data_IF_698585678350
#
_entry.id   IF_698585678350
#
_cell.length_a   1.000
_cell.length_b   1.000
_cell.length_c   1.000
_cell.angle_alpha   90.00
_cell.angle_beta   90.00
_cell.angle_gamma   90.00
#
_symmetry.space_group_name_H-M   'P 1'
#
loop_
_entity.id
_entity.type
_entity.pdbx_description
1 polymer ?
#
# COMPACT_ATOMS: atom_id res chain seq x y z
N UNK A 1 16.46 -25.12 -88.04
CA UNK A 1 17.55 -25.75 -88.20
C UNK A 1 18.33 -25.73 -86.62
N UNK A 2 18.03 -26.67 -85.20
CA UNK A 2 19.03 -26.45 -84.06
C UNK A 2 19.85 -25.46 -83.95
N UNK A 3 19.67 -24.76 -82.48
CA UNK A 3 20.01 -25.33 -80.99
C UNK A 3 19.68 -24.12 -80.65
N UNK A 4 19.34 -24.45 -79.30
CA UNK A 4 18.78 -24.22 -78.02
C UNK A 4 20.11 -24.05 -77.28
N UNK A 5 20.60 -23.31 -76.30
CA UNK A 5 21.47 -23.41 -75.69
C UNK A 5 21.55 -22.44 -74.63
N UNK A 6 21.26 -22.40 -72.83
CA UNK A 6 20.73 -21.39 -71.90
C UNK A 6 22.30 -21.01 -71.59
N UNK A 7 22.14 -19.66 -71.30
CA UNK A 7 22.41 -18.87 -70.36
C UNK A 7 22.23 -17.66 -69.31
N UNK A 8 21.93 -18.47 -68.25
CA UNK A 8 21.04 -18.27 -66.93
C UNK A 8 20.54 -16.15 -66.94
N UNK A 9 19.47 -16.79 -66.11
CA UNK A 9 19.09 -15.27 -64.98
C UNK A 9 19.98 -15.31 -63.72
N UNK A 10 21.44 -14.40 -64.23
CA UNK A 10 21.73 -14.04 -63.04
C UNK A 10 22.22 -13.01 -62.76
N UNK A 11 21.54 -11.99 -63.13
CA UNK A 11 21.69 -10.75 -62.86
C UNK A 11 20.37 -9.90 -62.20
N UNK A 12 19.84 -10.74 -60.85
CA UNK A 12 19.21 -10.01 -59.74
C UNK A 12 19.81 -10.41 -58.59
N UNK A 13 20.95 -9.76 -58.26
CA UNK A 13 21.40 -10.08 -57.01
C UNK A 13 20.32 -9.21 -55.54
N UNK A 14 19.64 -9.38 -55.13
CA UNK A 14 18.73 -9.33 -54.22
C UNK A 14 19.83 -8.94 -52.96
N UNK A 15 20.32 -7.61 -53.31
CA UNK A 15 20.82 -7.12 -51.74
C UNK A 15 20.17 -7.25 -50.69
N UNK A 16 19.94 -8.40 -49.68
CA UNK A 16 19.20 -8.78 -48.81
C UNK A 16 20.53 -7.98 -47.64
N UNK A 17 20.36 -6.87 -47.01
CA UNK A 17 21.03 -6.05 -46.51
C UNK A 17 20.68 -7.21 -45.34
N UNK A 18 21.77 -8.56 -44.86
CA UNK A 18 21.67 -8.85 -43.51
C UNK A 18 21.70 -8.11 -42.68
N UNK A 19 20.30 -7.20 -41.96
CA UNK A 19 20.38 -6.85 -41.02
C UNK A 19 20.91 -7.64 -39.83
N UNK A 20 22.26 -7.15 -39.43
CA UNK A 20 22.89 -7.92 -38.32
C UNK A 20 22.22 -7.00 -37.09
N UNK A 21 20.98 -7.82 -36.49
CA UNK A 21 20.73 -7.16 -35.52
C UNK A 21 21.39 -7.49 -34.31
N UNK A 22 22.21 -7.16 -32.94
CA UNK A 22 22.38 -6.99 -32.15
C UNK A 22 21.36 -7.38 -31.47
N UNK A 23 21.17 -8.38 -30.66
CA UNK A 23 19.75 -8.73 -29.67
C UNK A 23 20.01 -7.19 -28.91
N UNK A 24 18.66 -6.33 -28.81
CA UNK A 24 18.37 -5.60 -27.53
C UNK A 24 18.45 -5.97 -26.65
N UNK A 25 17.83 -7.78 -26.07
CA UNK A 25 17.44 -7.77 -24.92
C UNK A 25 18.83 -8.21 -23.96
N UNK A 26 20.15 -8.19 -25.03
CA UNK A 26 21.34 -8.45 -24.26
C UNK A 26 21.80 -6.70 -23.69
N UNK A 27 21.55 -5.83 -23.96
CA UNK A 27 21.56 -4.47 -23.45
C UNK A 27 20.85 -4.54 -22.65
N UNK A 28 19.42 -5.03 -22.04
CA UNK A 28 18.86 -4.96 -20.66
C UNK A 28 19.50 -4.94 -19.34
N UNK A 29 19.75 -3.90 -18.65
CA UNK A 29 20.61 -3.85 -17.17
C UNK A 29 20.05 -4.36 -16.10
N UNK A 30 20.57 -5.17 -15.53
CA UNK A 30 20.07 -6.06 -14.18
C UNK A 30 19.38 -4.34 -13.52
N UNK A 31 17.82 -4.82 -13.28
CA UNK A 31 17.13 -3.85 -12.49
C UNK A 31 17.72 -3.90 -11.23
N UNK A 32 17.69 -2.72 -10.15
CA UNK A 32 18.04 -2.63 -8.25
C UNK A 32 16.73 -3.31 -7.83
N UNK A 33 17.48 -4.45 -7.05
CA UNK A 33 16.60 -5.31 -5.98
C UNK A 33 16.03 -4.52 -5.30
N UNK A 34 14.13 -4.70 -5.18
CA UNK A 34 13.48 -4.25 -4.43
C UNK A 34 13.83 -4.13 -2.94
N UNK A 35 13.80 -2.86 -2.21
CA UNK A 35 14.58 -2.21 -1.17
C UNK A 35 13.88 -2.77 0.22
N UNK A 36 13.02 -3.94 -0.38
CA UNK A 36 12.66 -4.73 0.94
C UNK A 36 12.61 -6.45 0.51
N UNK A 37 11.79 -6.70 -0.30
CA UNK A 37 11.52 -7.67 -1.05
C UNK A 37 12.68 -8.74 -1.46
N UNK A 38 14.20 -8.17 -2.07
CA UNK A 38 14.94 -8.30 -2.53
C UNK A 38 16.02 -8.40 -0.68
N UNK A 39 15.56 -8.07 -0.18
CA UNK A 39 16.63 -8.29 1.43
C UNK A 39 15.86 -9.91 1.39
N UNK A 40 15.13 -9.94 1.33
CA UNK A 40 14.26 -12.04 1.64
C UNK A 40 15.57 -12.74 1.12
N UNK A 41 15.82 -12.40 -0.32
CA UNK A 41 16.99 -13.67 -1.03
C UNK A 41 18.11 -13.72 -0.03
N UNK A 42 18.84 -12.23 0.65
CA UNK A 42 20.18 -12.70 1.13
C UNK A 42 19.56 -13.12 2.73
N UNK A 43 18.93 -12.58 3.18
CA UNK A 43 18.05 -13.39 4.40
C UNK A 43 18.16 -15.45 4.10
N UNK A 44 17.74 -15.58 3.17
CA UNK A 44 17.69 -17.20 3.10
C UNK A 44 18.91 -17.75 3.31
N UNK A 45 19.90 -17.19 2.37
CA UNK A 45 20.87 -17.81 1.81
C UNK A 45 22.09 -17.23 3.33
N UNK A 46 21.33 -16.61 4.21
CA UNK A 46 22.21 -16.36 5.56
C UNK A 46 22.15 -18.27 5.90
N UNK A 47 23.52 -18.14 6.69
CA UNK A 47 23.71 -19.78 7.26
C UNK A 47 23.83 -19.36 8.54
N UNK A 48 23.56 -18.16 9.46
CA UNK A 48 23.64 -18.21 10.74
C UNK A 48 22.19 -18.22 11.57
N UNK A 49 22.39 -19.56 12.60
CA UNK A 49 21.14 -19.89 13.21
C UNK A 49 20.45 -18.65 14.05
N UNK A 50 20.72 -17.73 14.53
CA UNK A 50 20.04 -16.87 14.97
C UNK A 50 19.84 -15.79 14.30
N UNK A 51 19.80 -16.03 12.94
CA UNK A 51 19.20 -14.98 11.83
C UNK A 51 17.46 -14.35 11.97
N UNK A 52 17.74 -13.23 11.79
CA UNK A 52 16.18 -12.88 12.33
C UNK A 52 15.75 -11.88 10.81
N UNK A 53 14.77 -11.95 10.41
CA UNK A 53 14.22 -11.41 9.33
C UNK A 53 12.86 -10.75 9.73
N UNK A 54 13.35 -8.96 9.78
CA UNK A 54 12.49 -7.77 10.52
C UNK A 54 12.11 -7.01 8.87
N UNK A 55 12.12 -7.50 7.70
CA UNK A 55 11.96 -6.72 6.32
C UNK A 55 10.56 -6.44 5.90
N UNK A 56 10.23 -7.73 5.95
CA UNK A 56 8.65 -7.72 5.39
C UNK A 56 7.57 -7.50 6.44
N UNK A 57 6.78 -6.69 6.30
CA UNK A 57 5.50 -6.41 7.41
C UNK A 57 4.50 -7.55 6.92
N UNK A 58 4.66 -8.76 7.13
CA UNK A 58 3.84 -9.92 7.50
C UNK A 58 3.90 -10.19 8.46
N UNK A 59 2.31 -10.55 9.09
CA UNK A 59 1.80 -10.54 10.17
C UNK A 59 2.75 -12.04 10.61
N UNK A 60 3.22 -12.29 11.78
CA UNK A 60 3.49 -13.53 12.42
C UNK A 60 3.36 -13.56 14.21
N UNK A 61 2.87 -14.48 13.97
CA UNK A 61 2.41 -14.94 15.76
C UNK A 61 3.29 -14.81 16.89
N UNK A 62 3.25 -14.89 17.96
CA UNK A 62 4.17 -14.85 19.09
C UNK A 62 5.69 -16.34 19.06
N UNK A 63 5.35 -17.23 17.96
CA UNK A 63 6.51 -18.26 17.73
C UNK A 63 7.09 -17.57 16.63
N UNK A 64 6.69 -16.61 15.80
CA UNK A 64 7.44 -15.95 14.17
C UNK A 64 6.85 -17.12 13.71
N UNK A 65 5.59 -17.50 13.71
CA UNK A 65 4.94 -18.48 11.87
C UNK A 65 3.91 -17.68 11.73
N UNK A 66 4.35 -17.63 10.18
CA UNK A 66 3.06 -16.40 9.45
C UNK A 66 1.69 -17.06 9.42
N UNK A 67 0.72 -17.06 10.33
CA UNK A 67 -0.47 -17.98 10.09
C UNK A 67 -1.89 -17.22 9.78
N UNK A 68 -2.89 -17.50 9.40
CA UNK A 68 -4.00 -17.42 8.89
C UNK A 68 -5.11 -17.01 9.69
N UNK A 69 -5.83 -15.70 9.57
CA UNK A 69 -6.80 -14.98 10.65
C UNK A 69 -7.83 -16.23 11.22
N UNK A 70 -8.12 -16.73 12.22
CA UNK A 70 -9.02 -17.33 12.82
C UNK A 70 -10.67 -17.21 11.84
N UNK A 71 -11.13 -15.95 11.45
CA UNK A 71 -12.08 -15.47 10.64
C UNK A 71 -12.12 -15.94 9.25
N UNK A 72 -11.26 -15.49 8.54
CA UNK A 72 -10.72 -15.94 7.25
C UNK A 72 -10.48 -17.77 7.07
N UNK A 73 -9.60 -17.73 8.04
CA UNK A 73 -10.11 -19.81 7.93
C UNK A 73 -11.38 -20.40 8.12
N UNK A 74 -12.01 -19.54 8.71
CA UNK A 74 -13.66 -20.03 8.89
C UNK A 74 -14.45 -19.54 7.55
N UNK A 75 -13.91 -18.23 7.17
CA UNK A 75 -14.25 -17.96 5.72
C UNK A 75 -13.74 -19.41 4.69
N UNK A 76 -12.76 -19.19 4.52
CA UNK A 76 -12.21 -20.75 3.37
C UNK A 76 -13.37 -21.91 3.57
N UNK A 77 -13.43 -22.63 5.18
CA UNK A 77 -13.72 -23.24 5.61
C UNK A 77 -15.49 -23.44 5.06
N UNK A 78 -15.93 -22.39 4.88
CA UNK A 78 -17.50 -22.23 4.78
C UNK A 78 -17.39 -22.40 3.19
N UNK A 79 -16.60 -21.59 2.52
CA UNK A 79 -16.34 -21.52 0.97
C UNK A 79 -15.99 -23.11 0.02
N UNK A 80 -15.10 -23.98 0.82
CA UNK A 80 -14.77 -25.29 0.66
C UNK A 80 -16.18 -26.29 0.52
N UNK A 81 -16.81 -25.99 2.00
CA UNK A 81 -18.10 -26.77 2.32
C UNK A 81 -19.42 -26.16 1.43
N UNK A 82 -19.34 -24.93 0.97
CA UNK A 82 -21.06 -24.80 0.21
C UNK A 82 -20.54 -24.50 -1.16
N UNK A 83 -21.17 -25.29 -1.67
CA UNK A 83 -21.06 -25.80 -3.55
C UNK A 83 -21.63 -24.54 -4.24
N UNK A 84 -23.00 -23.90 -2.85
CA UNK A 84 -23.18 -22.30 -3.94
C UNK A 84 -21.97 -21.37 -3.73
N UNK A 85 -21.37 -21.13 -2.73
CA UNK A 85 -20.61 -20.47 -2.89
C UNK A 85 -18.91 -20.87 -3.98
N UNK A 86 -18.99 -21.55 -3.80
CA UNK A 86 -17.39 -22.28 -4.36
C UNK A 86 -17.83 -22.53 -6.11
N UNK A 87 -19.44 -22.59 -6.28
CA UNK A 87 -19.84 -22.98 -7.63
C UNK A 87 -18.80 -22.35 -9.12
N UNK A 88 -18.13 -21.66 -8.97
CA UNK A 88 -17.65 -21.28 -10.33
C UNK A 88 -16.62 -20.24 -10.31
N UNK A 89 -15.65 -20.58 -10.96
CA UNK A 89 -14.02 -20.00 -10.93
C UNK A 89 -13.66 -19.51 -12.49
N UNK A 90 -15.01 -19.23 -13.31
CA UNK A 90 -15.12 -18.53 -14.46
C UNK A 90 -14.88 -16.60 -13.82
N UNK A 91 -14.13 -16.01 -15.03
CA UNK A 91 -13.90 -14.43 -15.35
C UNK A 91 -15.03 -13.98 -14.23
N UNK A 92 -14.20 -12.80 -13.46
CA UNK A 92 -15.13 -11.88 -12.94
C UNK A 92 -15.48 -10.88 -13.90
N UNK A 93 -16.65 -10.22 -13.80
CA UNK A 93 -16.67 -8.47 -14.52
C UNK A 93 -15.15 -7.98 -14.36
N UNK A 94 -14.73 -7.29 -15.14
CA UNK A 94 -13.88 -6.30 -14.92
C UNK A 94 -13.67 -5.05 -13.83
N UNK A 95 -14.75 -4.78 -13.14
CA UNK A 95 -14.71 -4.00 -11.95
C UNK A 95 -14.81 -5.21 -10.85
N UNK A 96 -15.04 -6.17 -11.03
CA UNK A 96 -15.16 -7.16 -10.03
C UNK A 96 -16.00 -8.11 -9.51
N UNK A 97 -16.27 -8.28 -8.12
CA UNK A 97 -17.42 -9.34 -8.13
C UNK A 97 -18.51 -8.00 -7.38
N UNK A 98 -19.52 -8.26 -7.71
CA UNK A 98 -20.91 -7.26 -7.30
C UNK A 98 -21.03 -7.47 -5.84
N UNK A 99 -21.10 -8.43 -5.25
CA UNK A 99 -21.25 -8.65 -4.13
C UNK A 99 -20.39 -8.45 -2.81
N UNK A 100 -18.89 -8.30 -3.26
CA UNK A 100 -17.91 -7.83 -2.64
C UNK A 100 -17.66 -6.36 -2.76
N UNK A 101 -18.11 -5.93 -3.88
CA UNK A 101 -18.45 -4.26 -4.10
C UNK A 101 -19.02 -4.06 -3.10
N UNK A 102 -20.72 -4.57 -2.85
CA UNK A 102 -21.87 -3.78 -2.17
C UNK A 102 -21.44 -3.71 -0.49
N UNK A 103 -20.66 -5.09 -0.15
CA UNK A 103 -20.07 -5.22 1.50
C UNK A 103 -18.99 -4.57 1.74
N UNK A 104 -17.79 -3.79 0.86
CA UNK A 104 -16.63 -2.82 1.19
C UNK A 104 -17.19 -1.70 0.62
N UNK A 105 -18.26 -1.52 0.25
CA UNK A 105 -18.65 0.28 0.53
C UNK A 105 -19.74 -0.05 1.44
N UNK A 106 -20.62 -0.97 2.04
CA UNK A 106 -21.19 -0.73 3.13
C UNK A 106 -20.03 -1.02 4.39
N UNK A 107 -18.94 -1.51 4.53
CA UNK A 107 -18.04 -1.76 5.54
C UNK A 107 -17.18 -0.46 5.37
N UNK A 108 -17.57 0.40 4.23
CA UNK A 108 -16.15 1.76 4.41
C UNK A 108 -17.16 2.39 4.78
N UNK A 109 -17.92 2.73 3.91
CA UNK A 109 -19.11 4.45 3.77
C UNK A 109 -20.07 4.34 4.56
N UNK A 110 -20.62 3.25 4.57
CA UNK A 110 -21.89 3.35 5.97
C UNK A 110 -21.46 2.69 7.41
N UNK A 111 -20.64 2.02 7.69
CA UNK A 111 -20.13 1.52 9.11
C UNK A 111 -18.96 2.27 9.48
N UNK A 112 -18.07 2.67 8.71
CA UNK A 112 -16.75 3.07 9.18
C UNK A 112 -16.63 4.48 8.71
N UNK A 113 -17.06 4.97 8.20
CA UNK A 113 -17.61 6.56 7.33
C UNK A 113 -18.84 7.39 8.30
N UNK A 114 -19.77 6.53 8.48
CA UNK A 114 -20.74 7.36 8.70
C UNK A 114 -21.79 8.01 7.76
N UNK A 115 -21.39 7.78 5.95
CA UNK A 115 -21.85 8.61 5.02
C UNK A 115 -22.77 7.25 4.14
N UNK A 116 -24.13 6.90 4.37
CA UNK A 116 -24.55 6.03 3.93
C UNK A 116 -25.25 6.70 2.24
N UNK A 117 -25.22 8.33 2.47
CA UNK A 117 -25.94 9.37 1.60
C UNK A 117 -25.12 9.01 0.12
N UNK A 118 -23.94 8.74 0.55
CA UNK A 118 -23.09 8.94 -0.43
C UNK A 118 -23.12 7.86 -1.65
N UNK A 119 -23.58 6.30 -1.26
CA UNK A 119 -23.97 5.28 -1.73
C UNK A 119 -25.46 5.78 -2.63
N UNK A 120 -26.35 5.95 -1.51
CA UNK A 120 -27.83 6.39 -2.05
C UNK A 120 -28.11 7.16 -3.41
N UNK A 121 -26.70 8.50 -3.00
CA UNK A 121 -27.16 9.41 -4.25
C UNK A 121 -25.96 8.79 -5.65
N UNK A 122 -25.77 7.62 -5.61
CA UNK A 122 -24.32 7.23 -6.08
C UNK A 122 -23.40 7.88 -6.13
N UNK A 123 -22.61 8.21 -5.45
CA UNK A 123 -21.48 9.15 -5.66
C UNK A 123 -20.25 8.46 -5.78
N UNK A 124 -19.73 7.52 -5.84
CA UNK A 124 -18.96 6.48 -5.26
C UNK A 124 -18.74 5.87 -6.79
N UNK A 125 -17.42 5.36 -7.33
CA UNK A 125 -17.28 4.83 -8.07
C UNK A 125 -16.67 4.06 -7.80
N UNK A 126 -16.28 2.72 -7.89
CA UNK A 126 -15.70 1.24 -7.41
C UNK A 126 -15.15 0.65 -8.39
N UNK A 127 -13.77 0.03 -8.16
CA UNK A 127 -13.12 -1.35 -8.90
C UNK A 127 -12.63 -2.24 -7.99
N UNK A 128 -12.78 -3.43 -7.93
CA UNK A 128 -12.12 -4.24 -7.55
C UNK A 128 -10.42 -4.63 -8.15
N UNK A 129 -9.59 -4.31 -7.25
CA UNK A 129 -7.97 -4.10 -7.37
C UNK A 129 -7.09 -5.04 -7.12
N UNK A 130 -6.22 -5.44 -7.40
CA UNK A 130 -4.73 -5.81 -7.14
C UNK A 130 -4.23 -5.68 -5.99
N UNK A 131 -4.97 -5.47 -4.82
CA UNK A 131 -4.81 -4.87 -3.42
C UNK A 131 -4.31 -3.27 -3.51
N UNK A 132 -3.93 -2.83 -2.51
CA UNK A 132 -3.22 -1.13 -2.39
C UNK A 132 -2.41 -0.81 -3.25
N UNK A 133 -1.79 -1.62 -3.77
CA UNK A 133 -0.79 -1.50 -5.08
C UNK A 133 -1.42 -1.10 -6.26
N UNK A 134 -2.23 -2.26 -6.68
CA UNK A 134 -3.23 -2.14 -7.60
C UNK A 134 -3.94 -0.70 -7.60
N UNK A 135 -4.57 -0.45 -6.38
CA UNK A 135 -5.27 0.95 -6.72
C UNK A 135 -4.99 1.92 -6.64
N UNK A 136 -3.83 1.97 -6.44
CA UNK A 136 -2.76 3.19 -6.31
C UNK A 136 -2.51 3.28 -7.63
N UNK A 137 -1.94 2.14 -8.55
CA UNK A 137 -1.74 1.99 -9.98
C UNK A 137 -2.80 2.29 -10.79
N UNK A 138 -3.53 2.36 -10.46
CA UNK A 138 -5.08 2.13 -11.51
C UNK A 138 -5.22 3.97 -10.92
N UNK A 139 -5.72 4.06 -9.82
CA UNK A 139 -5.21 5.69 -9.60
C UNK A 139 -4.57 6.66 -9.92
N UNK A 140 -3.14 6.38 -10.14
CA UNK A 140 -2.45 7.43 -10.73
C UNK A 140 -2.43 7.17 -12.29
N UNK A 141 -2.62 6.12 -12.81
CA UNK A 141 -2.84 6.02 -14.53
C UNK A 141 -4.37 7.32 -14.76
N UNK A 142 -5.33 6.56 -14.21
CA UNK A 142 -6.30 7.64 -14.60
C UNK A 142 -6.26 9.40 -14.03
N UNK A 143 -5.64 9.31 -13.01
CA UNK A 143 -5.04 10.60 -12.64
C UNK A 143 -4.05 11.43 -13.84
N UNK A 144 -3.43 11.07 -14.08
CA UNK A 144 -2.20 10.73 -15.31
C UNK A 144 -2.76 11.36 -16.18
N UNK A 145 -3.78 10.68 -16.86
CA UNK A 145 -4.65 10.20 -18.28
C UNK A 145 -5.28 11.70 -18.37
N UNK A 146 -5.93 12.02 -17.27
CA UNK A 146 -7.34 12.78 -17.67
C UNK A 146 -7.45 13.97 -16.39
N UNK A 147 -6.57 14.07 -15.27
CA UNK A 147 -6.78 15.09 -14.30
C UNK A 147 -5.21 15.40 -13.99
N UNK A 148 -4.21 15.33 -13.66
CA UNK A 148 -3.04 15.73 -13.37
C UNK A 148 -1.75 14.51 -13.43
N UNK A 149 -0.32 14.97 -13.66
CA UNK A 149 0.76 14.36 -13.53
C UNK A 149 1.68 14.97 -12.26
N UNK A 150 0.67 15.70 -11.63
CA UNK A 150 1.96 16.34 -10.58
C UNK A 150 1.33 15.92 -9.16
N UNK A 151 2.13 15.13 -8.36
CA UNK A 151 2.12 14.11 -7.26
C UNK A 151 2.82 14.84 -5.83
N UNK A 152 2.14 15.23 -4.82
CA UNK A 152 2.83 15.11 -3.62
C UNK A 152 2.86 13.71 -2.83
N UNK A 153 4.38 13.38 -1.93
CA UNK A 153 4.36 11.97 -1.62
C UNK A 153 5.41 12.10 -0.36
N UNK A 154 4.83 12.12 0.75
CA UNK A 154 5.61 12.50 1.77
C UNK A 154 7.26 11.68 1.94
N UNK A 155 7.93 13.12 2.26
CA UNK A 155 9.72 12.14 2.09
C UNK A 155 9.95 11.04 3.04
N UNK A 156 9.43 10.73 3.39
CA UNK A 156 9.27 9.10 4.03
C UNK A 156 8.12 8.66 3.88
N UNK A 157 8.03 7.68 3.00
CA UNK A 157 6.94 7.15 2.51
C UNK A 157 7.01 5.19 2.14
N UNK A 158 6.16 4.82 1.91
CA UNK A 158 6.60 3.46 1.45
C UNK A 158 7.40 3.31 0.12
N UNK A 159 8.30 2.25 -0.02
CA UNK A 159 9.17 2.94 -1.06
C UNK A 159 9.28 2.29 -2.24
N UNK A 160 7.52 1.80 -2.62
CA UNK A 160 7.32 1.61 -3.63
C UNK A 160 6.32 2.75 -4.63
N UNK A 161 5.82 3.68 -3.56
CA UNK A 161 4.80 4.74 -4.03
C UNK A 161 5.58 5.95 -5.48
N UNK A 162 7.07 5.50 -5.40
CA UNK A 162 7.32 6.44 -6.61
C UNK A 162 7.68 5.99 -7.88
N UNK A 163 7.87 4.91 -7.24
CA UNK A 163 8.15 3.45 -8.39
C UNK A 163 6.53 3.49 -8.86
N UNK A 164 5.36 3.12 -8.19
CA UNK A 164 4.06 3.00 -8.86
C UNK A 164 3.53 4.49 -9.98
N UNK A 165 3.80 5.49 -9.43
CA UNK A 165 3.67 7.29 -9.93
C UNK A 165 4.62 7.12 -11.18
N UNK A 166 5.64 7.12 -11.07
CA UNK A 166 6.26 7.18 -12.18
C UNK A 166 6.69 6.34 -13.28
N UNK A 167 5.81 4.92 -12.81
CA UNK A 167 5.31 4.01 -14.26
C UNK A 167 4.02 4.29 -14.41
N UNK A 168 3.56 4.96 -14.22
CA UNK A 168 1.91 5.50 -14.06
C UNK A 168 1.49 6.85 -14.78
N UNK A 169 2.99 7.63 -15.40
CA UNK A 169 2.76 8.97 -15.95
C UNK A 169 3.12 9.84 -15.32
N UNK A 170 3.57 9.96 -14.41
CA UNK A 170 4.38 11.27 -13.78
C UNK A 170 5.43 11.11 -13.40
N UNK A 171 6.07 11.88 -14.39
CA UNK A 171 8.03 12.42 -14.75
C UNK A 171 8.09 12.98 -13.77
N UNK A 172 7.93 13.64 -12.49
CA UNK A 172 8.20 13.86 -11.55
C UNK A 172 7.37 13.52 -9.77
N UNK A 173 8.36 13.57 -9.02
CA UNK A 173 7.17 13.14 -7.67
C UNK A 173 7.99 14.51 -6.62
N UNK A 174 7.05 15.07 -6.50
CA UNK A 174 7.32 16.45 -5.24
C UNK A 174 7.07 15.25 -3.64
N UNK A 175 8.15 15.68 -3.10
CA UNK A 175 8.72 15.81 -1.71
C UNK A 175 8.02 16.35 -0.08
N UNK A 176 6.79 16.31 0.36
CA UNK A 176 6.66 17.35 1.25
C UNK A 176 7.33 16.38 2.75
N UNK A 177 7.30 17.61 3.37
CA UNK A 177 8.25 16.90 4.68
C UNK A 177 7.14 16.21 5.63
N UNK A 178 7.44 15.16 6.14
CA UNK A 178 6.81 14.33 7.29
C UNK A 178 7.53 14.09 8.43
N UNK A 179 8.62 13.75 8.00
CA UNK A 179 9.47 13.09 9.63
C UNK A 179 10.42 13.95 9.27
N UNK A 180 10.84 14.38 10.73
CA UNK A 180 12.30 15.13 10.80
C UNK A 180 13.05 13.66 11.80
N UNK A 181 14.01 13.67 11.16
CA UNK A 181 14.99 12.55 11.28
C UNK A 181 15.86 12.97 13.18
N UNK A 182 15.70 14.50 13.27
CA UNK A 182 16.81 14.65 14.44
C UNK A 182 15.94 14.98 15.82
N UNK A 183 14.28 15.14 15.79
CA UNK A 183 13.52 14.81 16.67
C UNK A 183 12.83 14.17 17.02
N UNK A 184 12.74 13.19 15.80
CA UNK A 184 12.30 11.82 16.07
C UNK A 184 10.53 11.91 15.57
N UNK A 185 10.07 13.27 15.06
CA UNK A 185 8.55 13.64 15.51
C UNK A 185 8.29 14.07 13.64
N UNK A 186 6.75 14.09 13.43
CA UNK A 186 6.25 14.44 12.46
C UNK A 186 6.75 16.17 12.15
N UNK A 187 7.34 16.30 11.42
CA UNK A 187 7.76 17.33 10.78
C UNK A 187 6.26 18.50 10.28
N UNK A 188 5.48 19.03 10.90
CA UNK A 188 4.16 19.16 10.41
C UNK A 188 3.86 20.81 10.75
N UNK A 189 5.24 21.66 11.26
CA UNK A 189 5.21 22.87 10.17
C UNK A 189 5.05 22.83 8.91
N UNK A 190 6.43 22.55 8.57
CA UNK A 190 7.19 22.09 7.28
C UNK A 190 6.53 21.74 6.13
N UNK A 191 5.86 20.46 6.88
CA UNK A 191 4.51 20.26 5.82
C UNK A 191 3.67 21.77 5.32
N UNK A 192 3.39 21.94 6.08
CA UNK A 192 2.13 22.99 6.12
C UNK A 192 2.80 24.00 5.06
N UNK A 193 3.90 24.54 5.27
CA UNK A 193 4.81 25.54 4.59
C UNK A 193 5.33 24.96 3.28
N UNK A 194 5.55 23.95 3.28
CA UNK A 194 6.08 23.44 1.67
C UNK A 194 4.76 23.13 1.11
N UNK A 195 3.84 22.67 1.28
CA UNK A 195 2.43 22.79 0.94
C UNK A 195 2.09 24.66 0.41
N UNK A 196 1.63 25.30 1.39
CA UNK A 196 1.67 26.63 0.76
C UNK A 196 2.90 27.51 -0.20
N UNK A 197 3.97 27.11 -0.67
CA UNK A 197 4.63 27.61 -1.46
C UNK A 197 5.12 26.53 -2.15
N UNK A 198 4.06 25.49 -2.37
CA UNK A 198 4.38 25.03 -3.78
C UNK A 198 3.67 25.73 -5.14
N UNK A 199 4.83 25.66 -5.89
CA UNK A 199 4.10 26.31 -7.22
C UNK A 199 2.68 25.80 -7.94
N UNK A 200 2.03 27.08 -8.32
CA UNK A 200 0.49 26.46 -8.90
C UNK A 200 0.98 26.31 -10.63
N UNK A 201 1.02 24.87 -11.30
CA UNK A 201 1.59 24.98 -12.80
C UNK A 201 0.12 24.62 -13.20
N UNK A 202 -0.74 25.65 -13.17
CA UNK A 202 -2.02 25.61 -14.05
C UNK A 202 -2.97 24.59 -13.76
N UNK A 203 -3.05 23.65 -13.19
CA UNK A 203 -3.51 21.73 -12.83
C UNK A 203 -3.38 22.04 -11.62
N UNK A 204 -4.30 21.19 -10.48
CA UNK A 204 -4.42 20.40 -9.41
C UNK A 204 -3.10 19.82 -9.47
N UNK A 205 -2.94 19.29 -8.34
CA UNK A 205 -1.85 18.78 -7.70
C UNK A 205 -2.43 17.50 -6.63
N UNK A 206 -1.80 16.31 -7.05
CA UNK A 206 -2.70 14.94 -5.71
C UNK A 206 -1.60 15.04 -4.64
N UNK A 207 -2.33 14.98 -3.67
CA UNK A 207 -1.24 14.50 -2.40
C UNK A 207 -1.98 12.94 -1.97
N UNK A 208 -0.41 11.94 -1.42
CA UNK A 208 -0.44 10.69 -1.23
C UNK A 208 -0.56 10.70 0.13
N UNK A 209 -1.41 10.53 1.00
CA UNK A 209 -1.73 9.74 2.33
C UNK A 209 -1.84 8.67 3.02
N UNK A 210 -1.53 8.53 4.05
CA UNK A 210 -1.44 7.15 4.54
C UNK A 210 -2.82 7.50 5.45
N UNK A 211 -3.43 6.27 5.21
CA UNK A 211 -4.67 6.50 6.63
C UNK A 211 -4.93 6.65 7.53
N UNK A 212 -3.40 5.37 8.14
CA UNK A 212 -3.06 5.70 9.03
C UNK A 212 -1.99 4.29 9.10
N UNK A 213 -1.12 4.23 10.74
CA UNK A 213 -0.06 3.64 10.02
C UNK A 213 1.02 3.74 9.21
N UNK A 214 1.54 4.94 9.37
CA UNK A 214 2.20 5.39 8.27
C UNK A 214 3.42 4.42 7.83
N UNK A 215 3.78 4.07 6.49
CA UNK A 215 4.62 3.20 6.54
C UNK A 215 5.78 3.62 5.95
N UNK A 216 7.17 4.19 6.28
CA UNK A 216 7.83 3.07 7.27
C UNK A 216 7.73 3.95 8.76
N UNK A 217 7.32 4.72 9.06
CA UNK A 217 7.72 5.79 10.21
C UNK A 217 7.10 5.26 11.29
N UNK A 218 5.90 4.47 11.38
CA UNK A 218 5.07 4.37 12.40
C UNK A 218 4.05 5.24 13.21
N UNK A 219 4.55 6.72 12.41
CA UNK A 219 3.93 7.96 13.31
C UNK A 219 2.93 7.99 12.52
N UNK A 220 1.58 9.02 13.10
CA UNK A 220 0.51 9.23 12.37
C UNK A 220 0.27 10.49 12.66
N UNK A 221 0.01 11.55 12.02
CA UNK A 221 -0.76 12.75 12.77
C UNK A 221 -1.62 12.74 13.61
N UNK A 222 -1.31 13.75 14.85
CA UNK A 222 -2.47 13.86 15.77
C UNK A 222 -3.90 13.89 14.93
N UNK A 223 -5.18 14.38 15.58
CA UNK A 223 -6.55 14.62 14.96
C UNK A 223 -6.26 16.12 14.87
N UNK A 224 -5.82 16.80 16.11
CA UNK A 224 -5.88 18.23 15.70
C UNK A 224 -4.87 18.66 14.38
N UNK A 225 -3.79 18.05 14.20
CA UNK A 225 -2.57 18.22 13.12
C UNK A 225 -3.98 17.92 11.77
N UNK A 226 -4.23 16.69 12.13
CA UNK A 226 -5.16 16.20 10.75
C UNK A 226 -6.16 17.58 10.19
N UNK A 227 -6.47 18.01 10.91
CA UNK A 227 -7.52 18.82 10.40
C UNK A 227 -6.83 20.27 9.62
N UNK A 228 -5.91 20.41 10.49
CA UNK A 228 -4.88 21.58 9.75
C UNK A 228 -4.32 21.21 8.24
N UNK A 229 -3.92 19.63 8.34
CA UNK A 229 -3.73 19.41 6.97
C UNK A 229 -4.29 19.21 5.77
N UNK A 230 -5.83 18.51 6.26
CA UNK A 230 -6.90 18.79 5.09
C UNK A 230 -7.46 20.25 4.94
N UNK A 231 -7.29 21.16 5.88
CA UNK A 231 -7.80 22.78 5.26
C UNK A 231 -6.88 22.87 4.40
N UNK A 232 -5.49 22.56 4.88
CA UNK A 232 -4.66 23.31 3.79
C UNK A 232 -4.45 22.32 2.12
N UNK A 233 -4.58 21.26 2.14
CA UNK A 233 -5.20 20.65 1.18
C UNK A 233 -6.44 20.88 0.30
N UNK A 234 -7.29 21.71 1.23
CA UNK A 234 -8.82 21.60 0.56
C UNK A 234 -8.56 23.22 0.45
N UNK A 235 -7.97 23.76 0.91
CA UNK A 235 -7.49 25.49 0.53
C UNK A 235 -7.26 25.15 -0.62
N UNK A 236 -6.02 24.59 -0.79
CA UNK A 236 -5.19 24.63 -2.17
C UNK A 236 -5.73 23.86 -3.33
N UNK A 237 -7.07 23.30 -3.26
CA UNK A 237 -7.84 22.54 -3.87
C UNK A 237 -7.10 21.05 -4.44
N UNK A 238 -6.20 20.79 -3.86
CA UNK A 238 -5.43 19.06 -4.15
C UNK A 238 -6.39 17.98 -3.99
N UNK A 239 -6.03 17.53 -4.42
CA UNK A 239 -6.46 15.79 -4.62
C UNK A 239 -6.45 15.14 -4.14
N UNK A 240 -7.03 14.55 -2.47
CA UNK A 240 -6.58 13.57 -1.75
C UNK A 240 -6.77 12.21 -2.45
N UNK A 241 -4.97 11.61 -2.51
CA UNK A 241 -5.11 9.99 -2.97
C UNK A 241 -4.78 9.37 -1.47
N UNK A 242 -6.09 8.30 -0.93
CA UNK A 242 -5.44 8.27 0.44
C UNK A 242 -5.16 6.55 0.38
N UNK A 243 -4.37 5.76 0.86
CA UNK A 243 -3.20 4.65 1.07
C UNK A 243 -3.97 4.22 2.26
N UNK A 244 -5.09 3.43 2.61
CA UNK A 244 -5.65 2.70 3.75
C UNK A 244 -5.33 0.96 3.50
N UNK A 245 -3.56 1.03 3.94
CA UNK A 245 -3.47 -0.60 3.92
C UNK A 245 -3.56 -1.23 5.11
N UNK A 246 -3.89 -0.16 6.43
CA UNK A 246 -3.49 -0.49 7.67
C UNK A 246 -4.42 -0.14 8.66
N UNK A 247 -6.25 -0.06 7.67
CA UNK A 247 -7.18 -0.22 8.79
C UNK A 247 -7.35 -1.05 9.54
N UNK A 248 -7.48 -0.55 10.95
CA UNK A 248 -7.51 -1.50 12.31
C UNK A 248 -6.33 -1.58 13.01
N UNK A 249 -4.97 -1.03 12.90
CA UNK A 249 -4.20 -1.29 13.25
C UNK A 249 -3.30 -0.08 13.90
N UNK A 250 -3.90 0.86 14.26
CA UNK A 250 -3.52 2.32 14.74
C UNK A 250 -4.02 1.83 16.59
N UNK A 251 -5.61 1.84 16.59
CA UNK A 251 -6.23 1.81 17.66
C UNK A 251 -6.73 0.12 17.97
N UNK A 252 -7.01 -0.53 16.99
CA UNK A 252 -7.18 -1.99 17.33
C UNK A 252 -8.58 -1.59 16.57
N UNK A 253 -9.19 -1.32 16.71
CA UNK A 253 -10.62 -0.79 15.99
C UNK A 253 -10.46 -0.47 14.28
N UNK A 254 -10.94 -0.90 13.15
CA UNK A 254 -11.26 -0.67 12.18
C UNK A 254 -12.22 0.13 11.95
N UNK A 255 -12.84 0.81 12.25
CA UNK A 255 -13.95 1.88 12.32
C UNK A 255 -13.86 3.45 12.72
N UNK A 256 -12.54 3.21 14.38
CA UNK A 256 -11.57 4.33 14.67
C UNK A 256 -10.65 5.00 13.66
N UNK A 257 -9.75 3.57 12.77
CA UNK A 257 -9.14 4.06 12.46
C UNK A 257 -9.31 4.81 10.65
N UNK A 258 -10.74 4.95 10.40
CA UNK A 258 -11.17 5.35 9.51
C UNK A 258 -11.15 7.05 9.51
N UNK A 259 -10.59 7.38 10.31
CA UNK A 259 -10.78 8.76 10.83
C UNK A 259 -10.70 9.71 9.22
N UNK A 260 -9.20 9.35 8.92
CA UNK A 260 -8.68 10.41 7.73
C UNK A 260 -9.81 11.06 6.95
N UNK A 261 -10.44 9.41 5.87
CA UNK A 261 -11.15 9.85 5.09
C UNK A 261 -12.82 10.21 5.61
N UNK A 262 -12.99 9.99 7.17
CA UNK A 262 -14.27 10.52 7.80
C UNK A 262 -14.00 12.53 7.77
N UNK A 263 -12.86 12.61 8.28
CA UNK A 263 -12.76 14.29 7.89
C UNK A 263 -12.28 14.81 6.66
N UNK A 264 -12.23 14.06 6.08
CA UNK A 264 -12.12 14.55 4.36
C UNK A 264 -13.70 14.53 3.74
N UNK A 265 -14.30 13.44 4.35
CA UNK A 265 -15.88 13.58 4.31
C UNK A 265 -17.25 14.44 4.90
N UNK A 266 -16.22 15.28 6.32
CA UNK A 266 -17.09 16.22 6.62
C UNK A 266 -17.61 17.21 5.82
N UNK A 267 -18.75 17.47 5.30
CA UNK A 267 -19.55 18.49 4.81
C UNK A 267 -19.55 19.71 5.14
N UNK A 268 -20.02 19.54 6.44
CA UNK A 268 -19.96 21.25 7.14
C UNK A 268 -18.80 21.91 6.99
N UNK A 269 -17.39 20.86 7.03
CA UNK A 269 -16.55 21.71 6.61
C UNK A 269 -15.50 21.82 5.33
N UNK A 270 -16.01 21.00 4.82
CA UNK A 270 -15.23 20.37 3.28
C UNK A 270 -16.62 19.77 1.88
N UNK A 271 -17.81 21.48 1.81
CA UNK A 271 -18.83 21.03 1.28
C UNK A 271 -18.28 20.20 -0.23
N UNK A 272 -17.60 20.84 -0.93
CA UNK A 272 -17.08 20.45 -2.18
C UNK A 272 -15.56 19.92 -2.79
N UNK A 273 -15.25 18.57 -2.84
CA UNK A 273 -13.88 18.24 -3.49
C UNK A 273 -14.29 18.04 -4.64
N UNK A 274 -13.94 19.15 -5.67
CA UNK A 274 -14.26 19.52 -7.14
C UNK A 274 -13.21 18.48 -7.94
N UNK A 275 -12.30 17.43 -7.34
CA UNK A 275 -11.86 16.44 -8.13
C UNK A 275 -12.09 15.27 -7.96
N UNK A 276 -12.58 14.69 -6.54
CA UNK A 276 -13.23 13.58 -6.06
C UNK A 276 -11.69 13.57 -4.90
N UNK A 277 -12.43 12.44 -3.97
CA UNK A 277 -11.39 11.53 -3.42
C UNK A 277 -10.98 10.43 -4.06
N UNK A 278 -9.79 10.01 -3.75
CA UNK A 278 -9.67 8.77 -4.52
C UNK A 278 -8.62 7.80 -2.93
N UNK A 279 -9.60 6.72 -2.66
CA UNK A 279 -9.28 5.88 -1.60
C UNK A 279 -9.03 4.45 -2.07
N UNK A 280 -7.87 4.31 -2.07
CA UNK A 280 -6.79 2.90 -2.38
C UNK A 280 -6.85 2.24 -0.78
N UNK A 281 -7.82 0.82 -0.89
CA UNK A 281 -7.54 -0.05 -0.18
C UNK A 281 -7.45 -1.15 0.04
N UNK A 282 -6.46 -1.83 1.07
CA UNK A 282 -6.12 -2.90 0.91
C UNK A 282 -6.90 -4.25 1.72
N UNK A 283 -6.77 -5.65 1.81
CA UNK A 283 -7.10 -6.00 2.93
C UNK A 283 -5.81 -7.36 2.92
N UNK A 284 -4.66 -6.91 2.61
CA UNK A 284 -3.31 -7.51 2.71
C UNK A 284 -2.96 -8.09 4.05
N UNK A 285 -3.18 -6.93 5.16
CA UNK A 285 -2.41 -6.64 6.31
C UNK A 285 -3.62 -7.29 7.48
N UNK A 286 -4.85 -6.50 7.14
CA UNK A 286 -5.74 -6.75 8.29
C UNK A 286 -6.98 -7.69 7.95
N UNK A 287 -7.07 -8.27 6.88
CA UNK A 287 -7.73 -9.91 6.76
C UNK A 287 -6.44 -10.63 6.36
N UNK A 288 -4.87 -10.05 6.61
CA UNK A 288 -4.41 -11.32 6.37
C UNK A 288 -3.86 -12.07 4.81
N UNK A 289 -5.01 -11.20 4.07
CA UNK A 289 -5.11 -11.56 2.49
C UNK A 289 -3.85 -11.16 1.37
N UNK A 290 -2.46 -11.44 2.22
CA UNK A 290 -1.22 -11.15 1.55
C UNK A 290 -1.13 -11.51 0.05
N UNK A 291 -1.18 -12.93 0.05
CA UNK A 291 -0.56 -13.54 -1.68
C UNK A 291 -1.97 -13.17 -2.40
N UNK A 292 -3.61 -13.40 -1.43
CA UNK A 292 -4.49 -13.04 -2.48
C UNK A 292 -5.12 -11.85 -3.27
N UNK A 293 -3.98 -10.92 -2.92
CA UNK A 293 -4.37 -9.33 -3.63
C UNK A 293 -5.39 -8.91 -3.65
N UNK A 294 -6.31 -8.73 -2.38
CA UNK A 294 -7.49 -8.60 -2.54
C UNK A 294 -7.31 -7.07 -1.99
N UNK A 295 -8.20 -6.04 -2.30
CA UNK A 295 -8.32 -4.55 -2.37
C UNK A 295 -9.50 -4.01 -3.36
N UNK A 296 -9.66 -2.68 -3.15
CA UNK A 296 -10.56 -1.72 -3.85
C UNK A 296 -9.71 -0.72 -4.35
N UNK A 297 -10.53 0.50 -4.99
CA UNK A 297 -10.18 1.54 -5.68
C UNK A 297 -11.78 2.12 -5.31
N UNK A 298 -11.93 2.96 -4.61
CA UNK A 298 -13.37 3.89 -4.43
C UNK A 298 -13.11 5.63 -4.78
N UNK A 299 -13.78 5.77 -5.75
CA UNK A 299 -13.41 7.49 -6.03
C UNK A 299 -14.54 8.38 -5.69
N UNK A 300 -14.77 9.09 -4.61
CA UNK A 300 -15.84 9.50 -4.26
C UNK A 300 -15.69 10.88 -5.26
N UNK A 301 -17.19 10.90 -6.32
CA UNK A 301 -16.68 11.81 -6.74
C UNK A 301 -17.49 12.88 -6.62
N UNK A 302 -17.21 14.46 -7.14
CA UNK A 302 -17.96 15.66 -6.94
C UNK A 302 -19.36 15.61 -7.58
N UNK A 303 -20.00 16.46 -6.92
CA UNK A 303 -21.57 16.84 -7.39
C UNK A 303 -21.50 17.29 -9.14
N UNK A 304 -21.89 16.58 -9.80
CA UNK A 304 -21.80 16.62 -11.26
C UNK A 304 -23.30 16.04 -12.12
N UNK A 305 -23.46 16.56 -13.43
CA UNK A 305 -23.56 15.33 -14.03
C UNK A 305 -24.26 14.06 -13.82
N UNK A 306 -25.29 13.62 -13.92
CA UNK A 306 -25.62 12.42 -13.67
C UNK A 306 -24.63 11.13 -14.47
N UNK A 307 -24.10 11.70 -15.45
CA UNK A 307 -23.00 11.14 -16.20
C UNK A 307 -21.93 10.67 -15.97
N UNK A 308 -21.64 11.59 -15.12
CA UNK A 308 -19.77 11.34 -14.80
C UNK A 308 -19.41 10.37 -14.32
N UNK A 309 -20.17 9.51 -13.05
CA UNK A 309 -19.94 8.13 -12.74
C UNK A 309 -19.72 7.28 -13.47
N UNK A 310 -20.71 7.00 -15.07
CA UNK A 310 -20.73 6.13 -15.84
C UNK A 310 -19.34 6.26 -17.00
N UNK A 311 -19.03 7.78 -16.95
CA UNK A 311 -17.36 7.94 -17.44
C UNK A 311 -16.51 8.00 -16.95
N UNK A 312 -16.57 7.78 -15.87
CA UNK A 312 -15.47 7.39 -14.72
C UNK A 312 -15.18 5.90 -15.26
N UNK A 313 -16.29 5.25 -14.56
CA UNK A 313 -16.38 3.79 -14.38
C UNK A 313 -15.85 3.37 -15.75
N UNK A 314 -16.46 3.41 -17.08
CA UNK A 314 -16.02 3.73 -18.23
C UNK A 314 -14.06 3.11 -18.39
N UNK A 315 -13.45 4.31 -18.37
CA UNK A 315 -12.85 4.60 -18.17
C UNK A 315 -11.28 3.49 -17.04
N UNK A 316 -12.41 3.35 -16.07
CA UNK A 316 -11.35 2.67 -14.87
C UNK A 316 -11.51 1.14 -15.85
N UNK A 317 -12.37 0.65 -16.38
CA UNK A 317 -12.83 -0.98 -17.05
C UNK A 317 -11.44 -0.82 -18.24
N UNK A 318 -11.45 0.43 -18.73
CA UNK A 318 -10.02 0.12 -20.03
C UNK A 318 -9.01 0.32 -19.24
N UNK A 319 -8.59 1.13 -18.38
CA UNK A 319 -7.34 0.62 -17.48
C UNK A 319 -7.30 -0.44 -17.03
N UNK A 320 -8.11 -1.06 -16.72
CA UNK A 320 -8.01 -2.55 -15.40
C UNK A 320 -7.75 -3.33 -16.92
N UNK A 321 -8.63 -3.28 -17.94
CA UNK A 321 -8.76 -4.51 -19.39
C UNK A 321 -7.32 -4.36 -19.50
N UNK A 322 -6.76 -3.19 -19.46
CA UNK A 322 -5.09 -3.23 -20.31
C UNK A 322 -4.37 -3.64 -19.83
N UNK A 323 -4.41 -4.01 -18.25
CA UNK A 323 -3.57 -4.47 -16.67
C UNK A 323 -3.78 -5.74 -16.90
N UNK A 324 -4.78 -6.28 -16.26
CA UNK A 324 -4.69 -7.35 -15.83
C UNK A 324 -6.55 -8.10 -16.46
N UNK A 325 -7.06 -7.88 -17.45
CA UNK A 325 -8.28 -8.20 -17.59
C UNK A 325 -9.59 -7.93 -16.59
N UNK A 326 -9.62 -8.55 -16.13
CA UNK A 326 -10.12 -8.52 -14.14
C UNK A 326 -9.80 -9.37 -13.02
N UNK A 327 -10.24 -8.93 -11.73
CA UNK A 327 -9.76 -9.12 -10.85
C UNK A 327 -9.44 -10.52 -10.79
N UNK A 328 -8.80 -10.87 -9.18
CA UNK A 328 -8.98 -12.40 -8.90
C UNK A 328 -10.06 -12.68 -8.30
N UNK A 329 -10.20 -13.94 -8.32
CA UNK A 329 -11.65 -14.00 -7.47
C UNK A 329 -11.83 -14.74 -6.13
N UNK A 330 -11.28 -15.51 -6.30
CA UNK A 330 -10.66 -16.57 -4.85
C UNK A 330 -10.88 -15.50 -3.22
N UNK A 331 -9.79 -14.79 -3.24
CA UNK A 331 -9.39 -13.91 -2.29
C UNK A 331 -11.03 -13.13 -2.09
N UNK A 332 -11.49 -12.47 -2.87
CA UNK A 332 -12.41 -11.27 -2.95
C UNK A 332 -13.95 -12.45 -2.15
N UNK A 333 -14.11 -13.73 -2.99
CA UNK A 333 -14.74 -14.06 -2.49
C UNK A 333 -15.14 -14.61 -0.66
N UNK A 334 -13.42 -14.47 0.01
CA UNK A 334 -12.77 -14.86 1.19
C UNK A 334 -13.60 -13.87 1.75
N UNK A 335 -13.04 -12.58 1.88
CA UNK A 335 -13.44 -11.33 2.16
C UNK A 335 -15.07 -10.97 1.78
N UNK A 336 -15.61 -11.62 0.63
CA UNK A 336 -17.22 -11.60 0.81
C UNK A 336 -18.21 -12.02 1.56
N UNK A 337 -17.70 -13.45 1.82
CA UNK A 337 -18.08 -13.90 3.10
C UNK A 337 -17.74 -13.63 4.42
N UNK A 338 -16.70 -12.67 4.94
CA UNK A 338 -16.23 -12.48 5.88
C UNK A 338 -16.79 -11.69 6.13
N UNK A 339 -17.50 -10.34 5.42
CA UNK A 339 -17.83 -9.05 5.07
C UNK A 339 -19.46 -9.32 5.31
N UNK A 340 -20.03 -10.16 4.94
CA UNK A 340 -21.72 -10.61 4.21
C UNK A 340 -21.83 -11.39 6.07
N UNK A 341 -20.75 -12.11 6.63
CA UNK A 341 -21.62 -13.24 7.75
C UNK A 341 -21.75 -11.88 9.12
N UNK A 342 -22.24 -11.55 9.93
CA UNK A 342 -22.36 -11.26 11.21
C UNK A 342 -20.89 -11.37 11.92
N UNK A 343 -21.05 -12.78 12.25
CA UNK A 343 -20.48 -13.44 13.37
C UNK A 343 -18.57 -13.46 12.88
N UNK A 344 -18.67 -13.66 11.54
CA UNK A 344 -16.94 -13.99 11.30
C UNK A 344 -16.91 -12.27 11.20
N UNK A 345 -17.36 -11.33 10.64
CA UNK A 345 -17.29 -9.94 10.43
C UNK A 345 -16.56 -9.63 12.14
N UNK A 346 -17.57 -9.80 12.78
CA UNK A 346 -17.00 -9.42 14.39
C UNK A 346 -15.83 -10.46 14.92
N UNK A 347 -15.73 -11.70 14.85
CA UNK A 347 -14.67 -12.42 14.34
C UNK A 347 -13.36 -11.50 14.33
N UNK A 348 -13.35 -10.94 12.96
CA UNK A 348 -12.42 -10.37 12.31
C UNK A 348 -11.99 -9.26 13.17
N UNK A 349 -12.75 -8.68 13.67
CA UNK A 349 -12.81 -7.28 14.61
C UNK A 349 -11.80 -7.67 15.77
N UNK A 350 -12.50 -8.37 16.29
CA UNK A 350 -11.20 -10.12 17.19
C UNK A 350 -10.27 -10.13 17.04
N UNK A 351 -10.20 -10.58 15.45
CA UNK A 351 -8.50 -10.85 14.87
C UNK A 351 -7.69 -10.04 14.77
N UNK A 352 -8.11 -8.90 14.63
CA UNK A 352 -7.41 -7.18 14.49
C UNK A 352 -6.93 -6.79 15.56
N UNK A 353 -8.06 -6.54 16.43
CA UNK A 353 -7.71 -5.95 17.95
C UNK A 353 -6.40 -7.32 18.46
N UNK A 354 -6.41 -8.15 18.39
CA UNK A 354 -5.51 -9.58 18.84
C UNK A 354 -4.23 -9.26 18.13
N UNK A 355 -3.98 -8.80 16.90
CA UNK A 355 -2.86 -8.22 16.30
C UNK A 355 -2.03 -7.25 16.65
N UNK A 356 -2.69 -6.21 17.27
CA UNK A 356 -2.48 -4.63 17.53
C UNK A 356 -2.10 -5.44 18.93
N UNK A 357 -2.71 -5.63 20.05
CA UNK A 357 -2.47 -6.20 21.58
C UNK A 357 -1.11 -6.99 21.44
N UNK A 358 -0.58 -7.59 20.45
CA UNK A 358 0.62 -8.48 20.14
C UNK A 358 1.46 -7.59 19.98
N UNK A 359 0.94 -6.67 18.64
CA UNK A 359 2.56 -5.50 18.49
C UNK A 359 2.89 -4.62 19.54
N UNK A 360 1.82 -4.40 20.50
CA UNK A 360 2.30 -3.80 21.84
C UNK A 360 2.56 -4.45 22.77
N UNK A 361 2.98 -5.62 22.76
CA UNK A 361 3.37 -6.57 23.94
C UNK A 361 4.94 -6.65 23.18
N UNK A 362 5.08 -6.84 21.75
CA UNK A 362 6.60 -6.50 21.27
C UNK A 362 6.84 -5.16 21.91
N UNK A 363 6.22 -4.13 21.40
CA UNK A 363 6.88 -3.13 21.74
C UNK A 363 7.42 -2.62 23.53
N UNK A 364 6.61 -3.10 24.31
CA UNK A 364 6.56 -3.49 25.93
C UNK A 364 8.02 -4.33 25.53
N UNK A 365 8.42 -5.35 25.30
CA UNK A 365 9.29 -6.06 25.88
C UNK A 365 10.42 -5.86 25.05
N UNK A 366 10.21 -4.99 24.16
CA UNK A 366 11.73 -4.58 23.64
C UNK A 366 12.03 -2.82 24.42
N UNK A 367 11.15 -2.32 24.99
CA UNK A 367 11.36 -0.79 25.57
C UNK A 367 11.98 -1.87 27.20
N UNK A 368 11.37 -2.52 27.74
CA UNK A 368 12.10 -2.98 28.61
C UNK A 368 13.61 -3.39 28.76
N UNK A 369 13.95 -3.57 27.50
CA UNK A 369 15.39 -4.55 27.31
C UNK A 369 15.84 -3.19 26.48
N UNK A 370 15.65 -2.10 26.02
CA UNK A 370 16.12 -0.87 25.18
C UNK A 370 16.29 0.28 26.08
N UNK A 371 15.24 0.49 27.06
CA UNK A 371 14.75 1.90 27.85
C UNK A 371 14.39 3.01 26.79
N UNK A 372 14.29 2.74 24.89
CA UNK A 372 14.09 3.52 24.53
C UNK A 372 12.74 4.21 24.73
N UNK A 373 12.15 5.12 25.16
CA UNK A 373 11.02 6.09 25.23
C UNK A 373 10.13 5.90 24.43
N UNK A 374 10.48 5.85 23.05
CA UNK A 374 9.43 6.25 21.85
C UNK A 374 8.95 4.86 21.87
N UNK A 375 9.57 3.43 22.23
CA UNK A 375 8.79 2.07 21.38
C UNK A 375 7.50 2.20 22.31
N UNK A 376 6.92 3.02 23.16
CA UNK A 376 5.96 3.18 24.11
C UNK A 376 5.09 3.80 23.90
N UNK A 377 5.50 5.20 23.43
CA UNK A 377 4.76 6.40 23.00
C UNK A 377 3.20 6.25 22.37
N UNK A 378 2.22 6.16 23.28
CA UNK A 378 0.76 5.75 22.31
C UNK A 378 0.41 7.31 21.46
N UNK A 379 1.32 7.67 21.34
CA UNK A 379 0.48 9.10 20.48
C UNK A 379 1.31 9.00 19.27
N UNK A 380 2.40 8.18 19.06
CA UNK A 380 3.47 8.32 18.13
C UNK A 380 3.63 6.71 17.49
N UNK A 381 3.51 5.67 18.21
CA UNK A 381 3.71 4.46 17.43
C UNK A 381 2.83 3.58 17.61
N UNK A 382 2.04 3.50 16.08
CA UNK A 382 1.05 2.51 15.58
C UNK A 382 1.62 1.57 14.62
N UNK A 383 0.67 0.56 14.49
CA UNK A 383 0.81 -0.34 13.16
C UNK A 383 1.69 -1.48 13.21
N UNK A 384 2.43 -1.96 12.31
CA UNK A 384 3.43 -2.80 11.69
C UNK A 384 4.91 -2.62 12.39
N UNK A 385 5.26 -1.24 12.40
CA UNK A 385 6.26 -1.18 12.33
C UNK A 385 7.47 -0.33 13.24
N UNK A 386 8.31 -0.10 13.60
CA UNK A 386 8.92 0.68 14.26
C UNK A 386 10.30 1.13 13.53
N UNK A 387 10.94 2.69 13.16
CA UNK A 387 11.78 3.66 12.54
C UNK A 387 13.11 3.67 13.32
N UNK A 388 13.91 2.72 13.34
CA UNK A 388 14.81 3.14 14.67
C UNK A 388 15.82 3.89 14.31
N UNK A 389 15.86 5.17 13.14
CA UNK A 389 16.66 6.00 13.06
C UNK A 389 18.20 5.50 12.60
N UNK A 390 18.52 4.57 12.48
CA UNK A 390 19.81 3.75 12.02
C UNK A 390 20.33 4.14 11.02
N UNK A 391 21.74 4.97 10.73
CA UNK A 391 22.13 5.26 9.27
C UNK A 391 22.07 3.78 9.12
N UNK A 392 22.53 3.52 7.17
CA UNK A 392 22.79 2.89 6.29
C UNK A 392 23.52 1.73 7.16
N UNK A 393 25.00 2.39 7.49
CA UNK A 393 26.10 1.53 8.28
C UNK A 393 26.17 0.57 9.20
N UNK A 394 24.94 1.32 10.18
CA UNK A 394 24.22 0.76 11.45
C UNK A 394 23.24 -0.32 10.86
N UNK A 395 22.62 -0.38 9.77
CA UNK A 395 21.75 -1.51 9.51
C UNK A 395 22.64 -2.92 8.58
N UNK A 396 23.72 -2.11 8.12
CA UNK A 396 24.40 -3.00 7.85
C UNK A 396 25.39 -3.87 8.59
N UNK A 397 25.63 -3.24 9.80
CA UNK A 397 26.57 -3.89 10.70
C UNK A 397 25.43 -5.18 11.31
N UNK A 398 23.96 -4.51 11.91
CA UNK A 398 23.30 -5.46 12.51
C UNK A 398 23.00 -6.74 11.57
N UNK A 399 22.97 -6.16 9.84
CA UNK A 399 23.48 -7.40 8.95
C UNK A 399 24.10 -8.43 8.98
N UNK A 400 25.41 -7.60 8.98
CA UNK A 400 26.99 -8.62 8.71
C UNK A 400 27.25 -9.27 9.69
N UNK A 401 26.73 -8.67 10.71
CA UNK A 401 27.63 -9.11 12.47
C UNK A 401 26.46 -10.04 13.14
N UNK A 402 25.19 -9.26 13.00
CA UNK A 402 23.97 -10.00 14.06
C UNK A 402 23.10 -11.04 13.02
N UNK A 403 22.90 -10.97 11.59
CA UNK A 403 22.32 -11.86 10.53
C UNK A 403 20.83 -11.20 11.08
N UNK A 404 20.59 -9.65 11.17
CA UNK A 404 19.31 -9.16 11.48
C UNK A 404 19.26 -8.18 10.27
N UNK A 405 18.20 -8.54 9.51
CA UNK A 405 17.63 -7.91 8.47
C UNK A 405 16.68 -6.61 8.70
N UNK A 406 16.71 -5.65 8.45
CA UNK A 406 15.69 -4.81 8.38
C UNK A 406 15.94 -3.98 6.74
N UNK A 407 15.13 -2.73 6.89
CA UNK A 407 15.39 -1.83 5.30
C UNK A 407 16.18 -0.77 5.77
N UNK A 408 17.12 -0.62 4.33
CA UNK A 408 18.12 0.16 4.81
C UNK A 408 17.70 1.70 5.51
N UNK A 409 16.92 2.17 5.19
CA UNK A 409 16.13 3.73 5.86
C UNK A 409 16.12 3.20 7.44
N UNK A 410 16.20 1.83 8.03
CA UNK A 410 15.56 1.57 9.40
C UNK A 410 14.47 1.54 10.07
N UNK A 411 13.24 0.98 8.56
CA UNK A 411 12.40 0.92 9.34
C UNK A 411 11.88 -0.72 10.16
N UNK A 412 11.95 -1.44 11.37
CA UNK A 412 12.01 -2.50 11.58
C UNK A 412 10.48 -3.28 11.38
N UNK A 413 10.35 -4.24 11.50
CA UNK A 413 9.17 -4.99 11.26
C UNK A 413 8.43 -5.66 12.50
N UNK A 414 8.01 -5.37 13.51
CA UNK A 414 7.29 -5.70 14.61
C UNK A 414 7.01 -6.93 14.68
N UNK A 415 5.95 -6.89 13.48
CA UNK A 415 5.68 -8.98 13.70
C UNK A 415 6.94 -9.77 13.20
N UNK A 416 8.31 -9.57 12.67
CA UNK A 416 9.37 -10.51 13.25
C UNK A 416 9.67 -10.65 14.31
N UNK A 417 9.31 -9.91 15.88
CA UNK A 417 9.91 -10.29 16.72
C UNK A 417 8.69 -10.75 17.63
N UNK A 418 9.47 -11.98 18.42
CA UNK A 418 8.97 -12.79 19.32
C UNK A 418 9.88 -13.36 20.00
N UNK A 419 8.95 -14.44 21.18
CA UNK A 419 9.42 -14.80 22.59
C UNK A 419 11.24 -15.36 22.33
N UNK A 420 11.27 -15.85 21.04
CA UNK A 420 12.56 -16.87 20.71
C UNK A 420 13.69 -15.45 20.46
N UNK A 421 13.99 -14.31 20.25
CA UNK A 421 14.32 -13.77 19.39
C UNK A 421 14.80 -12.26 19.94
N UNK A 422 13.71 -11.68 20.74
CA UNK A 422 13.62 -10.33 21.55
C UNK A 422 15.04 -10.36 22.06
N UNK A 423 15.22 -10.89 22.98
CA UNK A 423 16.61 -10.49 23.89
C UNK A 423 17.97 -10.52 22.96
N UNK A 424 17.88 -11.24 22.03
CA UNK A 424 19.27 -11.29 21.27
C UNK A 424 19.14 -9.98 19.89
N UNK A 425 17.93 -9.77 19.74
CA UNK A 425 17.67 -8.67 18.87
C UNK A 425 18.24 -7.21 19.70
N UNK A 426 17.14 -7.08 20.98
CA UNK A 426 17.46 -5.93 21.77
C UNK A 426 18.93 -5.47 22.10
N UNK A 427 19.45 -7.13 22.59
CA UNK A 427 21.29 -6.86 22.23
C UNK A 427 22.03 -6.45 21.48
N UNK A 428 21.73 -6.25 20.09
CA UNK A 428 22.32 -6.02 18.70
C UNK A 428 22.07 -4.90 18.63
N UNK A 429 20.90 -4.25 18.95
CA UNK A 429 20.37 -3.24 18.83
C UNK A 429 20.72 -2.15 19.93
N UNK A 430 21.08 -2.54 20.75
CA UNK A 430 21.47 -1.88 21.59
C UNK A 430 23.64 -1.96 21.59
N UNK A 431 23.71 -2.56 21.04
CA UNK A 431 25.28 -2.17 20.62
C UNK A 431 25.12 -1.65 19.67
N UNK A 432 24.63 -1.96 18.51
CA UNK A 432 24.78 -1.03 17.26
C UNK A 432 24.36 0.61 17.69
N UNK A 433 23.31 0.75 18.10
CA UNK A 433 23.13 2.19 18.38
C UNK A 433 24.18 3.38 19.41
N UNK A 434 25.15 2.49 19.44
CA UNK A 434 26.50 3.07 19.94
C UNK A 434 27.43 3.31 18.93
N UNK A 435 27.49 2.57 17.91
CA UNK A 435 28.09 2.82 16.65
C UNK A 435 28.47 4.23 16.22
N UNK A 436 27.52 4.66 16.65
CA UNK A 436 27.52 6.38 15.52
C UNK A 436 26.64 6.90 16.56
N UNK A 437 26.82 7.84 17.59
CA UNK A 437 26.83 9.38 17.65
C UNK A 437 28.39 10.03 17.08
N UNK A 438 29.22 9.28 16.64
CA UNK A 438 30.19 9.64 16.02
C UNK A 438 30.60 10.12 14.78
#
# INVERSE_FOLDING_TARGET
MLLIRHRSLAETAKIIHQRSFTSLVEKVPLAPADKILGLTAFYNRDPNPKKINLTVGVYQDAWGKVTTFPSVAKSQKLIDNDLLLNKNLSYLPITGCKDFETNVMNFLFKESMHHPELIEQDRISFIQTLSGTGAVAIAASFLSTFITNEISVPNYSWANHTNIFTKNGFPSVDYYPYYDRKTGQIDFQNWINHLKNLPFLGKPRGILLHASCHNPTGLDPTRQQWEKIIDTIYELKMIPVIDMAYQGLETGNLIEDAHLLRLCLNTDKYPHWNNGIFLCQSFAKNMGLYGERVGSLSIVLPEADSQLKERVNSQLKRIVRGIYSSPPGYGSRIANVLLSTPNLKKQWFKDVKSMVERLQSVRLAMFERLNWPDLINKESNHGMFYFTRFSEGQVNELRTKYGIYLTLDGRLSLSGVNNYNVDYLCEALQNVSKLARA
#
